data_IF_411107977605
#
_entry.id   IF_411107977605
#
_cell.length_a   1.000
_cell.length_b   1.000
_cell.length_c   1.000
_cell.angle_alpha   90.00
_cell.angle_beta   90.00
_cell.angle_gamma   90.00
#
_symmetry.space_group_name_H-M   'P 1'
#
loop_
_entity.id
_entity.type
_entity.pdbx_description
1 polymer ?
#
# COMPACT_ATOMS: atom_id res chain seq x y z
N UNK A 1 24.67 -5.02 -10.42
CA UNK A 1 24.68 -4.71 -8.92
C UNK A 1 23.20 -4.61 -8.50
N UNK A 2 22.27 -5.56 -8.10
CA UNK A 2 21.18 -5.20 -7.34
C UNK A 2 21.13 -4.29 -6.17
N UNK A 3 20.79 -3.65 -6.28
CA UNK A 3 20.26 -2.03 -5.38
C UNK A 3 19.48 -2.64 -4.47
N UNK A 4 19.80 -2.24 -2.91
CA UNK A 4 19.16 -2.60 -1.19
C UNK A 4 17.40 -1.83 -1.21
N UNK A 5 16.79 -3.12 -0.88
CA UNK A 5 15.40 -2.77 -1.05
C UNK A 5 14.85 -3.56 0.47
N UNK A 6 14.74 -1.90 1.31
CA UNK A 6 14.01 -2.85 2.49
C UNK A 6 12.54 -3.01 2.96
N UNK A 7 12.32 -4.54 2.98
CA UNK A 7 11.34 -4.99 2.70
C UNK A 7 10.65 -6.14 3.67
N UNK A 8 9.73 -5.47 4.42
CA UNK A 8 9.07 -6.94 5.25
C UNK A 8 7.89 -7.75 4.42
N UNK A 9 8.12 -9.06 4.65
CA UNK A 9 7.27 -10.00 4.07
C UNK A 9 6.52 -10.68 5.06
N UNK A 10 5.25 -11.27 5.22
CA UNK A 10 4.65 -12.13 5.47
C UNK A 10 4.95 -13.40 5.27
N UNK A 11 5.83 -14.47 6.44
CA UNK A 11 6.18 -15.30 6.11
C UNK A 11 4.49 -16.83 6.61
N UNK A 12 4.65 -17.42 6.04
CA UNK A 12 4.15 -18.99 6.25
C UNK A 12 5.38 -20.17 6.91
N UNK A 13 4.92 -19.96 7.91
CA UNK A 13 5.78 -21.20 8.42
C UNK A 13 5.19 -22.36 7.97
N UNK A 14 4.09 -23.20 7.74
CA UNK A 14 3.71 -24.47 7.34
C UNK A 14 3.93 -24.64 5.80
N UNK A 15 4.50 -23.48 5.28
CA UNK A 15 4.25 -23.82 3.47
C UNK A 15 5.84 -23.29 3.12
N UNK A 16 6.82 -22.79 4.00
CA UNK A 16 8.08 -22.21 4.31
C UNK A 16 8.19 -21.34 2.98
N UNK A 17 6.96 -20.31 2.36
CA UNK A 17 7.11 -19.35 1.54
C UNK A 17 6.98 -18.31 2.35
N UNK A 18 7.51 -17.16 1.56
CA UNK A 18 7.08 -15.96 1.82
C UNK A 18 5.78 -15.48 0.51
N UNK A 19 4.37 -15.20 1.30
CA UNK A 19 3.59 -14.51 0.38
C UNK A 19 3.89 -13.73 -0.42
N UNK A 20 4.04 -12.45 0.07
CA UNK A 20 4.02 -10.92 -0.52
C UNK A 20 4.55 -10.03 0.41
N UNK A 21 5.28 -9.48 0.17
CA UNK A 21 5.87 -8.10 0.43
C UNK A 21 4.60 -7.26 1.73
N UNK A 22 4.70 -7.21 2.74
CA UNK A 22 3.91 -6.49 3.05
C UNK A 22 4.20 -4.93 3.57
N UNK A 23 5.60 -4.58 3.49
CA UNK A 23 5.77 -3.52 3.68
C UNK A 23 7.12 -3.68 2.34
N UNK A 24 7.29 -2.33 1.95
CA UNK A 24 8.48 -1.74 1.28
C UNK A 24 9.14 -0.55 1.03
N UNK A 25 10.55 -0.43 1.42
CA UNK A 25 11.14 1.44 1.60
C UNK A 25 11.14 1.96 -0.19
N UNK A 26 10.55 0.82 -1.28
CA UNK A 26 10.34 1.34 -2.47
C UNK A 26 12.01 1.95 -2.91
N UNK A 27 13.23 1.29 -2.69
CA UNK A 27 14.51 1.75 -2.87
C UNK A 27 15.09 0.90 -4.08
N UNK A 28 14.13 -0.36 -4.36
CA UNK A 28 14.22 -0.80 -6.03
C UNK A 28 15.08 -0.14 -7.03
N UNK A 29 15.90 -0.45 -7.51
CA UNK A 29 16.66 0.28 -8.87
C UNK A 29 16.49 1.72 -8.52
N UNK A 30 17.36 1.83 -7.54
CA UNK A 30 17.19 3.39 -6.76
C UNK A 30 18.55 3.86 -6.17
N UNK A 31 19.47 2.23 -6.27
CA UNK A 31 20.96 2.42 -6.00
C UNK A 31 20.94 2.58 -4.36
N UNK A 32 20.15 2.04 -3.74
CA UNK A 32 20.51 2.30 -2.50
C UNK A 32 21.14 1.05 -1.78
N UNK A 33 21.94 1.12 -0.77
CA UNK A 33 23.34 -0.16 -0.38
C UNK A 33 23.24 0.00 0.95
N UNK A 34 22.94 0.96 1.63
CA UNK A 34 22.99 0.93 2.97
C UNK A 34 22.09 1.33 3.69
N UNK A 35 21.27 0.62 5.02
CA UNK A 35 20.28 1.46 5.86
C UNK A 35 20.75 1.85 7.27
N UNK A 36 20.49 3.13 7.72
CA UNK A 36 21.39 3.28 8.91
C UNK A 36 20.62 4.29 9.64
N UNK A 37 19.98 3.50 11.34
CA UNK A 37 19.29 4.36 12.27
C UNK A 37 20.57 5.27 12.57
N UNK A 38 20.42 6.53 12.59
CA UNK A 38 21.32 8.09 12.72
C UNK A 38 21.24 8.55 14.22
N UNK A 39 21.82 8.88 14.88
CA UNK A 39 21.95 8.97 16.34
C UNK A 39 21.11 9.97 16.42
N UNK A 40 20.41 11.00 15.77
CA UNK A 40 19.07 12.14 15.75
C UNK A 40 17.65 10.96 15.79
N UNK A 41 17.87 10.06 15.88
CA UNK A 41 16.49 9.69 15.91
C UNK A 41 15.79 8.74 14.38
N UNK A 42 16.68 9.25 13.09
CA UNK A 42 16.16 9.10 12.10
C UNK A 42 16.60 7.88 11.35
N UNK A 43 16.15 6.64 10.36
CA UNK A 43 16.00 6.20 9.65
C UNK A 43 16.32 5.82 8.40
N UNK A 44 17.54 6.02 7.54
CA UNK A 44 17.66 6.60 6.29
C UNK A 44 18.35 5.25 5.52
N UNK A 45 17.99 5.13 4.65
CA UNK A 45 18.82 4.55 3.22
C UNK A 45 19.43 5.34 2.23
N UNK A 46 20.92 5.12 2.37
CA UNK A 46 21.62 5.63 1.35
C UNK A 46 22.23 5.06 0.31
N UNK A 47 22.46 5.44 -0.87
CA UNK A 47 23.68 5.14 -1.72
C UNK A 47 24.92 5.01 -1.74
N UNK A 48 25.59 4.02 -2.45
CA UNK A 48 27.42 4.12 -2.32
C UNK A 48 27.73 5.47 -2.49
N UNK A 49 27.43 6.38 -2.67
CA UNK A 49 27.99 7.78 -2.70
C UNK A 49 27.50 9.03 -1.59
N UNK A 50 26.91 7.90 -0.58
CA UNK A 50 26.48 8.91 0.14
C UNK A 50 25.19 9.37 0.66
N UNK A 51 24.40 9.83 -0.68
CA UNK A 51 23.40 10.15 -1.06
C UNK A 51 21.99 9.62 -0.26
N UNK A 52 21.46 10.48 0.92
CA UNK A 52 20.00 9.58 1.40
C UNK A 52 18.73 9.19 0.30
N UNK A 53 18.37 8.17 -0.06
CA UNK A 53 17.17 8.24 -1.42
C UNK A 53 15.74 7.87 -0.08
N UNK A 54 16.26 7.76 1.05
CA UNK A 54 14.45 7.52 1.67
C UNK A 54 15.04 7.26 2.96
N UNK A 55 14.42 8.27 4.10
CA UNK A 55 14.20 8.25 5.68
C UNK A 55 12.98 8.01 6.05
N UNK A 56 12.60 8.11 7.64
CA UNK A 56 11.73 8.00 8.61
C UNK A 56 11.01 9.53 8.92
N UNK A 57 11.81 10.08 8.31
CA UNK A 57 11.65 11.91 8.91
C UNK A 57 11.50 11.90 10.33
N UNK A 58 11.95 10.65 11.25
CA UNK A 58 11.99 11.08 12.93
C UNK A 58 13.20 11.68 13.34
N UNK A 59 13.92 12.70 12.55
CA UNK A 59 15.03 13.30 13.03
C UNK A 59 14.99 14.45 14.15
N UNK A 60 15.68 14.47 15.16
CA UNK A 60 15.31 14.86 16.42
C UNK A 60 14.71 14.34 17.68
N UNK A 61 14.36 12.75 16.77
CA UNK A 61 13.55 11.95 18.26
C UNK A 61 15.33 10.62 18.38
N UNK A 62 15.67 11.11 19.10
CA UNK A 62 17.23 11.08 19.51
C UNK A 62 16.97 9.87 20.30
N UNK A 63 17.76 8.31 20.92
CA UNK A 63 17.82 7.72 21.45
C UNK A 63 16.83 6.45 20.83
N UNK A 64 17.07 6.49 19.44
CA UNK A 64 15.49 5.73 18.58
C UNK A 64 16.33 4.14 18.87
N UNK A 65 15.33 3.24 18.88
CA UNK A 65 15.86 1.65 18.44
C UNK A 65 14.68 1.61 17.01
N UNK A 66 15.46 0.47 16.24
CA UNK A 66 14.38 -0.45 15.29
C UNK A 66 13.67 -1.24 16.35
N UNK A 67 12.22 -1.66 16.12
CA UNK A 67 12.10 -2.54 16.44
C UNK A 67 11.32 -3.24 15.64
N UNK A 68 11.27 -4.82 15.43
CA UNK A 68 10.47 -6.15 14.93
C UNK A 68 9.53 -6.36 15.83
N UNK A 69 7.81 -6.31 15.47
CA UNK A 69 7.04 -6.61 16.32
C UNK A 69 6.19 -7.86 15.98
N UNK A 70 5.26 -8.72 16.61
CA UNK A 70 4.58 -9.84 16.17
C UNK A 70 3.43 -9.19 15.19
N UNK A 71 3.26 -8.30 15.05
CA UNK A 71 2.44 -8.15 14.23
C UNK A 71 2.97 -7.29 12.75
N UNK A 72 4.18 -7.49 12.90
CA UNK A 72 4.74 -8.05 11.05
C UNK A 72 5.16 -6.50 10.69
N UNK A 73 5.50 -5.58 12.08
CA UNK A 73 6.30 -3.95 11.75
C UNK A 73 7.15 -3.79 12.17
N UNK A 74 7.81 -3.27 11.31
CA UNK A 74 9.11 -2.57 11.62
C UNK A 74 8.87 -0.84 12.37
N UNK A 75 9.18 -0.72 13.61
CA UNK A 75 9.35 0.31 14.14
C UNK A 75 10.38 0.95 14.45
N UNK A 76 10.39 2.51 14.18
CA UNK A 76 11.62 3.27 15.16
C UNK A 76 10.19 4.01 16.24
N UNK A 77 11.62 3.17 17.69
CA UNK A 77 11.09 3.83 18.44
C UNK A 77 11.88 4.80 19.43
N UNK A 78 11.60 5.65 20.11
CA UNK A 78 12.65 6.55 20.61
C UNK A 78 12.44 6.87 22.05
N UNK A 79 13.28 6.56 22.87
CA UNK A 79 13.64 6.49 24.31
C UNK A 79 12.83 8.26 25.03
N UNK A 80 13.97 8.99 24.56
CA UNK A 80 13.83 9.90 24.96
C UNK A 80 12.33 11.16 24.26
N UNK A 81 11.72 10.52 23.67
CA UNK A 81 9.88 10.44 23.25
C UNK A 81 9.09 9.52 24.04
N UNK A 82 9.12 9.37 25.51
CA UNK A 82 8.33 8.26 26.29
C UNK A 82 8.36 6.75 25.70
N UNK A 83 9.25 6.49 24.96
CA UNK A 83 8.97 5.43 24.36
C UNK A 83 8.25 5.20 23.41
N UNK A 84 8.07 6.07 22.98
CA UNK A 84 6.48 6.17 21.53
C UNK A 84 7.45 5.64 20.55
N UNK A 85 6.44 4.86 19.52
CA UNK A 85 6.75 4.83 18.19
C UNK A 85 6.60 5.87 17.69
N UNK A 86 7.73 6.05 16.79
CA UNK A 86 7.59 7.68 16.16
C UNK A 86 7.43 7.36 14.18
N UNK A 87 7.57 6.02 14.58
CA UNK A 87 7.42 6.02 12.96
C UNK A 87 7.03 4.16 12.48
N UNK A 88 6.31 3.81 12.24
CA UNK A 88 5.81 2.55 12.03
C UNK A 88 5.64 2.07 10.32
N UNK A 89 6.37 1.05 10.17
CA UNK A 89 5.99 0.49 8.49
C UNK A 89 4.40 0.37 8.55
N UNK A 90 3.46 0.15 9.21
CA UNK A 90 2.28 -0.20 9.19
C UNK A 90 1.37 0.66 8.29
N UNK A 91 1.77 1.90 9.09
CA UNK A 91 0.77 3.65 8.22
C UNK A 91 1.70 3.87 7.89
N UNK A 92 3.25 4.34 7.14
CA UNK A 92 3.87 4.65 6.75
C UNK A 92 4.82 4.27 6.28
N UNK A 93 5.18 4.39 5.02
CA UNK A 93 6.24 4.14 4.00
C UNK A 93 7.69 4.50 4.04
N UNK A 94 7.74 5.26 4.76
CA UNK A 94 9.29 6.61 4.94
C UNK A 94 8.49 7.17 3.24
N UNK A 95 9.70 8.11 3.58
CA UNK A 95 9.71 9.60 2.34
C UNK A 95 10.75 8.84 1.66
N UNK A 96 10.84 9.23 0.11
CA UNK A 96 11.63 9.30 -0.91
C UNK A 96 12.35 10.86 -1.04
N UNK A 97 13.35 10.75 -0.83
CA UNK A 97 14.48 12.19 -0.89
C UNK A 97 14.50 12.44 -2.40
N UNK A 98 14.39 11.66 -3.20
CA UNK A 98 14.88 11.84 -4.83
C UNK A 98 13.94 11.73 -5.89
N UNK A 99 12.59 11.23 -5.93
CA UNK A 99 11.66 10.91 -7.04
C UNK A 99 11.10 11.68 -7.48
N UNK A 100 11.05 12.60 -6.89
CA UNK A 100 9.68 13.73 -6.63
C UNK A 100 9.12 13.46 -5.66
N UNK A 101 8.14 14.83 -4.71
CA UNK A 101 7.98 14.37 -3.55
C UNK A 101 6.30 13.10 -4.26
N UNK A 102 6.57 12.26 -3.38
CA UNK A 102 5.14 11.03 -2.74
C UNK A 102 5.07 11.81 -1.82
N UNK A 103 4.68 13.18 -1.81
CA UNK A 103 4.00 14.06 -0.74
C UNK A 103 2.74 13.45 -0.31
N UNK A 104 2.89 12.67 0.63
CA UNK A 104 1.91 12.24 1.90
C UNK A 104 2.03 12.48 2.80
N UNK A 105 1.91 14.26 2.66
CA UNK A 105 0.99 14.99 3.95
C UNK A 105 -0.28 14.27 4.30
N UNK A 106 -0.86 13.92 5.39
CA UNK A 106 -1.66 13.74 5.92
C UNK A 106 -2.37 15.23 5.99
N UNK A 107 -3.04 15.17 4.89
CA UNK A 107 -4.09 16.38 5.31
C UNK A 107 -4.90 16.03 6.03
N UNK A 108 -5.32 16.54 7.00
CA UNK A 108 -6.08 15.91 8.29
C UNK A 108 -7.55 16.14 7.27
N UNK A 109 -8.21 15.33 7.04
CA UNK A 109 -9.77 15.56 6.33
C UNK A 109 -10.36 16.67 6.36
N UNK A 110 -10.27 17.59 5.32
CA UNK A 110 -11.04 18.88 5.40
C UNK A 110 -12.11 18.77 4.37
N UNK A 111 -13.43 18.57 5.16
CA UNK A 111 -14.58 18.36 4.03
C UNK A 111 -14.44 16.82 3.56
N UNK A 112 -14.23 16.19 4.15
CA UNK A 112 -14.02 14.72 3.18
C UNK A 112 -12.69 14.21 2.50
N UNK A 113 -12.07 14.80 2.30
CA UNK A 113 -10.40 14.78 1.41
C UNK A 113 -9.81 13.57 2.37
N UNK A 114 -9.63 12.90 1.91
CA UNK A 114 -8.71 11.82 2.39
C UNK A 114 -7.14 11.74 2.34
N UNK A 115 -6.76 12.62 0.90
CA UNK A 115 -5.11 12.28 0.32
C UNK A 115 -5.24 13.58 -0.90
N UNK A 116 -4.00 14.01 -1.69
CA UNK A 116 -4.05 14.55 -2.34
C UNK A 116 -5.23 14.48 -3.70
N UNK A 117 -4.92 13.07 -4.37
CA UNK A 117 -5.62 12.43 -5.10
C UNK A 117 -7.16 11.61 -4.87
N UNK A 118 -7.93 11.53 -3.55
CA UNK A 118 -8.90 10.73 -3.47
C UNK A 118 -9.67 11.43 -2.01
N UNK A 119 -10.98 11.83 -2.20
CA UNK A 119 -12.08 12.18 -1.35
C UNK A 119 -13.15 10.69 -1.28
N UNK A 120 -13.27 11.41 0.09
CA UNK A 120 -14.48 9.68 0.84
C UNK A 120 -15.41 9.49 0.17
N UNK A 121 -16.17 10.79 -0.87
CA UNK A 121 -17.17 10.46 -1.66
C UNK A 121 -16.93 9.59 -2.90
N UNK A 122 -15.61 9.56 -3.14
CA UNK A 122 -15.02 8.38 -4.15
C UNK A 122 -15.15 7.33 -4.07
N UNK A 123 -15.35 7.15 -2.81
CA UNK A 123 -15.47 5.21 -1.95
C UNK A 123 -17.18 5.16 -1.64
N UNK A 124 -18.16 6.02 -1.56
CA UNK A 124 -19.21 5.91 -0.98
C UNK A 124 -20.21 4.64 -1.92
N UNK A 125 -21.12 3.79 -1.32
CA UNK A 125 -21.79 2.69 -2.04
C UNK A 125 -22.26 3.17 -3.01
N UNK A 126 -22.05 2.70 -4.37
CA UNK A 126 -22.54 3.03 -5.31
C UNK A 126 -23.98 3.20 -6.17
N UNK A 127 -24.95 2.32 -5.06
CA UNK A 127 -26.05 1.92 -4.90
C UNK A 127 -26.95 2.54 -4.56
N UNK A 128 -26.57 2.86 -3.41
CA UNK A 128 -26.97 3.59 -1.99
C UNK A 128 -26.65 4.58 -1.72
N UNK A 129 -25.51 5.31 -1.71
CA UNK A 129 -24.86 6.21 -1.57
C UNK A 129 -24.36 6.79 0.23
N UNK A 130 -24.25 5.08 0.36
CA UNK A 130 -24.08 4.72 1.85
C UNK A 130 -22.22 5.15 2.08
N UNK A 131 -21.92 6.12 3.09
CA UNK A 131 -20.42 6.03 3.60
C UNK A 131 -19.68 5.49 4.52
N UNK A 132 -18.81 4.89 4.20
CA UNK A 132 -18.12 4.18 5.47
C UNK A 132 -16.46 5.14 5.82
N UNK A 133 -15.87 4.30 7.01
CA UNK A 133 -14.34 4.91 7.12
C UNK A 133 -13.60 4.27 6.00
N UNK A 134 -13.27 4.83 5.31
CA UNK A 134 -12.10 3.71 4.76
C UNK A 134 -10.84 3.55 4.59
N UNK A 135 -10.10 2.52 4.84
CA UNK A 135 -9.14 2.49 5.84
C UNK A 135 -7.77 3.54 5.34
N UNK A 136 -6.95 4.18 6.05
CA UNK A 136 -5.88 4.98 6.02
C UNK A 136 -4.47 3.96 5.02
N UNK A 137 -4.38 3.19 5.18
CA UNK A 137 -3.41 2.43 4.81
C UNK A 137 -3.60 1.59 3.37
N UNK A 138 -5.20 1.86 2.54
CA UNK A 138 -5.75 1.51 1.83
C UNK A 138 -5.30 2.79 0.61
N UNK A 139 -5.76 4.25 1.18
CA UNK A 139 -5.49 5.03 0.45
C UNK A 139 -4.14 5.59 0.55
N UNK A 140 -3.14 5.35 1.66
CA UNK A 140 -1.72 5.41 1.69
C UNK A 140 -1.09 4.57 0.35
N UNK A 141 -1.72 3.73 0.15
CA UNK A 141 -1.26 2.74 -1.04
C UNK A 141 -1.77 3.01 -2.43
N UNK A 142 -3.18 3.49 -2.57
CA UNK A 142 -3.54 3.80 -3.63
C UNK A 142 -2.02 5.34 -4.19
N UNK A 143 -2.18 6.25 -3.38
CA UNK A 143 -1.30 7.06 -3.57
C UNK A 143 0.15 6.87 -3.66
N UNK A 144 0.64 5.69 -3.06
CA UNK A 144 1.99 5.37 -4.12
C UNK A 144 1.87 4.80 -5.47
N UNK A 145 0.91 4.38 -5.36
CA UNK A 145 0.42 3.72 -6.78
C UNK A 145 0.23 4.66 -8.38
N UNK A 146 -0.46 5.71 -7.26
CA UNK A 146 -0.67 7.18 -8.40
C UNK A 146 0.83 7.20 -8.35
N UNK A 147 1.30 7.45 -7.81
CA UNK A 147 3.18 7.82 -8.10
C UNK A 147 3.89 7.00 -9.05
N UNK A 148 3.92 5.52 -7.94
CA UNK A 148 4.77 4.83 -9.38
C UNK A 148 4.15 4.31 -10.37
N UNK A 149 3.07 4.47 -11.14
CA UNK A 149 2.77 4.57 -12.33
C UNK A 149 2.68 5.61 -12.96
N UNK A 150 3.03 6.62 -12.38
CA UNK A 150 3.05 8.37 -12.66
C UNK A 150 1.80 8.42 -13.23
N UNK A 151 0.49 8.43 -12.23
CA UNK A 151 -0.67 8.49 -13.24
C UNK A 151 -1.13 9.66 -13.77
N UNK A 152 -1.95 10.06 -14.28
CA UNK A 152 -2.73 11.22 -14.41
C UNK A 152 -3.78 11.72 -13.71
N UNK A 153 -4.84 10.50 -13.11
CA UNK A 153 -5.71 9.76 -12.49
C UNK A 153 -5.95 8.32 -12.10
N UNK A 154 -6.62 8.38 -10.83
CA UNK A 154 -7.12 7.21 -10.70
C UNK A 154 -8.26 6.91 -10.33
N UNK A 155 -8.86 6.62 -11.09
CA UNK A 155 -10.84 6.19 -10.97
C UNK A 155 -11.57 5.11 -10.01
N UNK A 156 -11.79 5.41 -8.65
CA UNK A 156 -12.36 4.50 -7.99
C UNK A 156 -13.86 4.11 -8.50
N UNK A 157 -13.86 2.65 -9.37
CA UNK A 157 -14.81 2.21 -9.90
C UNK A 157 -15.59 1.37 -9.14
N UNK A 158 -15.10 1.26 -7.81
CA UNK A 158 -16.39 0.41 -6.62
C UNK A 158 -15.81 0.19 -5.23
N UNK A 159 -15.78 1.16 -4.31
CA UNK A 159 -15.39 1.70 -3.06
C UNK A 159 -16.01 0.73 -1.84
N UNK A 160 -16.60 1.54 -0.72
CA UNK A 160 -17.44 0.99 0.11
C UNK A 160 -18.45 -0.33 -1.00
N UNK A 161 -18.78 -1.11 -0.31
CA UNK A 161 -20.17 -1.26 -0.25
C UNK A 161 -21.05 -1.97 0.95
N UNK A 162 -22.05 -1.13 0.68
CA UNK A 162 -23.30 -1.33 1.69
C UNK A 162 -23.12 -3.18 2.18
N UNK A 163 -23.53 -3.56 2.93
CA UNK A 163 -23.71 -4.95 3.04
C UNK A 163 -25.32 -5.57 2.43
N UNK A 164 -26.24 -4.96 2.82
CA UNK A 164 -27.40 -5.31 1.94
C UNK A 164 -27.57 -4.94 0.69
N UNK A 165 -26.65 -3.37 0.28
CA UNK A 165 -26.67 -3.55 -1.22
C UNK A 165 -26.03 -4.61 -1.80
N UNK A 166 -24.61 -4.92 -1.51
CA UNK A 166 -23.60 -6.42 -2.11
C UNK A 166 -24.65 -7.30 -2.33
N UNK A 167 -24.86 -8.23 -1.27
CA UNK A 167 -25.83 -9.23 -1.30
C UNK A 167 -26.80 -8.87 -2.32
N UNK A 168 -27.72 -7.83 -2.38
CA UNK A 168 -28.94 -8.02 -3.46
C UNK A 168 -28.28 -7.67 -4.83
N UNK A 169 -26.96 -7.62 -5.13
CA UNK A 169 -26.21 -7.85 -6.50
C UNK A 169 -25.47 -9.26 -6.58
N UNK A 170 -25.90 -10.46 -5.74
CA UNK A 170 -24.67 -11.62 -5.28
C UNK A 170 -23.50 -11.07 -4.66
N UNK A 171 -23.47 -10.41 -4.57
CA UNK A 171 -21.56 -9.52 -3.43
C UNK A 171 -22.06 -10.49 -1.97
N UNK A 172 -21.14 -10.11 -1.38
CA UNK A 172 -21.27 -10.95 0.21
C UNK A 172 -21.00 -9.80 1.34
N UNK A 173 -21.36 -10.13 2.24
CA UNK A 173 -21.66 -9.30 3.30
C UNK A 173 -20.66 -8.69 4.22
N UNK A 174 -19.72 -9.81 4.08
CA UNK A 174 -18.06 -9.11 5.02
C UNK A 174 -17.00 -9.66 3.86
N UNK A 175 -17.07 -9.13 2.72
CA UNK A 175 -16.36 -9.27 2.01
C UNK A 175 -14.92 -7.67 2.28
N UNK A 176 -13.98 -7.77 1.40
CA UNK A 176 -12.98 -6.37 1.48
C UNK A 176 -13.99 -4.89 1.60
N UNK A 177 -14.27 -4.96 0.95
CA UNK A 177 -15.56 -3.67 0.39
C UNK A 177 -16.33 -3.41 1.32
N UNK A 178 -17.39 -4.07 2.11
CA UNK A 178 -18.07 -4.13 3.01
C UNK A 178 -17.20 -3.70 4.36
N UNK A 179 -16.21 -3.68 4.62
CA UNK A 179 -14.82 -3.55 5.56
C UNK A 179 -14.42 -2.15 5.09
N UNK A 180 -14.64 -1.59 4.24
CA UNK A 180 -13.64 -0.14 3.62
C UNK A 180 -12.41 -0.59 3.71
N UNK A 181 -12.00 -1.48 3.39
CA UNK A 181 -10.40 -2.19 3.23
C UNK A 181 -10.23 -2.13 1.71
N UNK A 182 -10.97 -2.25 0.93
CA UNK A 182 -10.85 -2.49 -0.71
C UNK A 182 -11.20 -1.49 -1.44
N UNK A 183 -11.24 -1.06 -2.66
CA UNK A 183 -11.50 -0.35 -3.58
C UNK A 183 -10.92 -1.19 -4.93
N UNK A 184 -11.63 -0.95 -6.23
CA UNK A 184 -12.15 -1.59 -7.78
C UNK A 184 -11.48 0.01 -8.57
N UNK A 185 -10.43 -0.07 -9.00
CA UNK A 185 -10.11 1.01 -9.49
C UNK A 185 -9.62 1.02 -10.96
N UNK A 186 -9.49 1.63 -11.82
CA UNK A 186 -8.87 2.45 -13.22
C UNK A 186 -7.96 3.23 -13.40
N UNK A 187 -6.26 2.95 -13.54
CA UNK A 187 -5.17 3.77 -13.10
C UNK A 187 -4.69 4.24 -14.67
N UNK A 188 -4.90 5.58 -15.07
CA UNK A 188 -4.54 6.37 -16.03
C UNK A 188 -3.13 6.98 -16.49
N UNK A 189 -2.62 6.47 -17.45
CA UNK A 189 -1.25 7.69 -18.06
C UNK A 189 -1.40 8.75 -18.02
N UNK A 190 0.24 9.32 -18.19
CA UNK A 190 0.32 10.86 -18.49
C UNK A 190 -0.55 11.60 -19.75
N UNK A 191 -0.84 10.79 -20.58
CA UNK A 191 -1.80 10.78 -22.14
C UNK A 191 -3.40 10.66 -21.70
N UNK A 192 -3.68 9.97 -20.22
CA UNK A 192 -4.94 10.14 -20.40
C UNK A 192 -5.89 8.13 -21.01
N UNK A 193 -4.76 7.76 -21.05
CA UNK A 193 -4.73 6.26 -21.62
C UNK A 193 -5.37 5.09 -20.54
N UNK A 194 -5.52 4.13 -20.17
CA UNK A 194 -6.05 3.18 -19.17
C UNK A 194 -5.01 2.12 -19.48
N UNK A 195 -4.19 2.36 -18.32
CA UNK A 195 -3.37 1.29 -17.84
C UNK A 195 -3.89 -0.41 -17.96
N UNK A 196 -3.07 -1.25 -18.62
CA UNK A 196 -3.53 -2.41 -17.98
C UNK A 196 -3.53 -2.77 -16.92
N UNK A 197 -4.61 -3.82 -16.62
CA UNK A 197 -4.71 -4.18 -15.19
C UNK A 197 -3.33 -4.88 -15.05
N UNK A 198 -2.63 -5.76 -15.55
CA UNK A 198 -0.81 -6.52 -15.25
C UNK A 198 -0.49 -5.49 -15.20
N UNK A 199 -0.05 -4.18 -15.61
CA UNK A 199 0.80 -3.58 -15.16
C UNK A 199 0.67 -2.65 -13.46
N UNK A 200 -0.67 -2.52 -13.41
CA UNK A 200 -1.12 -2.36 -12.27
C UNK A 200 -1.14 -3.24 -11.30
N UNK A 201 -1.18 -4.66 -11.48
CA UNK A 201 -1.03 -5.34 -10.22
C UNK A 201 0.53 -5.87 -10.15
N UNK A 202 1.00 -5.76 -10.94
CA UNK A 202 2.62 -5.95 -11.17
C UNK A 202 2.78 -4.41 -9.80
N UNK A 203 2.61 -3.33 -10.23
CA UNK A 203 2.78 -2.25 -9.45
C UNK A 203 2.51 -2.20 -8.19
N UNK A 204 1.12 -2.60 -7.73
CA UNK A 204 0.36 -3.06 -6.70
C UNK A 204 0.83 -4.14 -5.71
N UNK A 205 1.55 -5.20 -6.44
CA UNK A 205 1.91 -6.64 -5.35
C UNK A 205 3.63 -5.87 -4.77
N UNK A 206 4.30 -4.68 -5.43
CA UNK A 206 5.54 -4.03 -5.58
C UNK A 206 5.26 -2.97 -4.18
N UNK A 207 4.19 -2.27 -4.12
CA UNK A 207 3.63 -1.25 -3.16
C UNK A 207 2.83 -2.68 -1.89
N UNK A 208 3.11 -3.52 -1.63
CA UNK A 208 2.50 -4.14 -0.72
C UNK A 208 1.06 -4.65 -0.44
N UNK A 209 0.08 -4.25 -1.67
CA UNK A 209 -0.89 -4.68 -1.43
C UNK A 209 -1.59 -5.71 -0.91
N UNK A 210 -1.90 -6.36 -0.16
CA UNK A 210 -2.77 -7.60 0.27
C UNK A 210 -3.42 -8.49 -0.33
N UNK A 211 -4.45 -7.98 -1.11
CA UNK A 211 -5.42 -7.76 -1.87
C UNK A 211 -5.49 -7.82 -3.27
N UNK A 212 -4.95 -8.48 -4.58
CA UNK A 212 -5.22 -7.80 -5.52
C UNK A 212 -6.12 -8.96 -6.88
N UNK A 213 -6.65 -8.28 -6.98
CA UNK A 213 -7.41 -8.99 -8.58
C UNK A 213 -7.74 -8.50 -9.84
N UNK A 214 -7.49 -9.36 -10.78
CA UNK A 214 -7.52 -8.84 -12.10
C UNK A 214 -8.90 -8.73 -12.51
N UNK A 215 -9.93 -7.75 -12.37
CA UNK A 215 -11.20 -7.85 -13.28
C UNK A 215 -11.62 -8.17 -14.33
N UNK A 216 -11.21 -6.67 -15.50
CA UNK A 216 -10.97 -6.77 -16.97
C UNK A 216 -10.01 -6.27 -17.32
N UNK A 217 -9.91 -6.01 -18.57
CA UNK A 217 -8.46 -5.31 -19.12
C UNK A 217 -7.72 -4.29 -18.47
N UNK A 218 -8.12 -3.30 -17.63
CA UNK A 218 -8.06 -1.97 -17.49
C UNK A 218 -8.83 -2.19 -15.52
N UNK A 219 -9.98 -2.67 -15.10
CA UNK A 219 -10.16 -2.70 -13.87
C UNK A 219 -9.13 -3.66 -13.02
N UNK A 220 -8.81 -3.32 -11.67
CA UNK A 220 -8.36 -4.09 -10.61
C UNK A 220 -9.24 -4.30 -9.81
N UNK A 221 -9.15 -5.06 -8.50
CA UNK A 221 -9.47 -5.20 -7.40
C UNK A 221 -7.99 -4.78 -6.26
N UNK A 222 -8.12 -3.81 -5.30
CA UNK A 222 -7.39 -3.81 -4.61
C UNK A 222 -7.61 -3.65 -3.10
N UNK A 223 -7.03 -4.25 -2.51
CA UNK A 223 -7.32 -4.21 -0.40
C UNK A 223 -6.03 -4.59 0.10
N UNK A 224 -6.30 -4.12 1.51
CA UNK A 224 -5.32 -3.66 2.35
C UNK A 224 -5.84 -5.37 3.80
N UNK A 225 -6.27 -6.21 3.33
CA UNK A 225 -6.82 -7.61 3.84
C UNK A 225 -5.54 -7.62 4.98
N UNK A 226 -5.28 -8.01 6.63
CA UNK A 226 -4.73 -8.71 7.41
C UNK A 226 -5.56 -9.91 7.32
N UNK A 227 -4.81 -10.61 8.71
CA UNK A 227 -4.85 -11.66 9.30
C UNK A 227 -6.25 -11.47 10.24
N UNK A 228 -5.81 -10.18 10.90
CA UNK A 228 -6.49 -9.59 11.99
C UNK A 228 -8.00 -8.88 11.33
N UNK A 229 -8.13 -8.65 10.08
CA UNK A 229 -9.58 -8.03 9.62
C UNK A 229 -9.87 -9.35 8.64
N UNK A 230 -9.35 -10.12 8.28
CA UNK A 230 -10.04 -11.07 7.32
C UNK A 230 -9.72 -12.50 7.37
N UNK A 231 -10.09 -13.47 7.28
CA UNK A 231 -9.67 -15.05 7.46
C UNK A 231 -8.35 -15.64 6.69
N UNK A 232 -8.28 -14.46 5.46
CA UNK A 232 -6.99 -14.96 5.29
C UNK A 232 -6.12 -13.09 4.56
N UNK A 233 -4.80 -12.84 5.71
CA UNK A 233 -4.35 -12.27 5.00
C UNK A 233 -3.82 -11.60 3.83
N UNK A 234 -3.88 -12.26 2.76
CA UNK A 234 -3.29 -12.70 1.59
C UNK A 234 -4.42 -13.26 0.44
N UNK A 235 -4.41 -12.30 -0.53
CA UNK A 235 -5.30 -12.84 -2.03
C UNK A 235 -4.55 -12.11 -2.92
N UNK A 236 -4.37 -13.25 -4.25
CA UNK A 236 -3.71 -12.90 -5.05
C UNK A 236 -4.44 -13.63 -6.72
N UNK A 237 -5.93 -13.29 -7.44
CA UNK A 237 -6.31 -13.67 -8.52
C UNK A 237 -6.46 -12.92 -9.82
N UNK A 238 -7.10 -13.58 -10.41
CA UNK A 238 -7.91 -13.34 -11.71
C UNK A 238 -9.08 -13.46 -12.02
N UNK A 239 -10.13 -12.35 -11.71
CA UNK A 239 -11.45 -13.07 -11.67
C UNK A 239 -11.85 -13.51 -13.17
N UNK A 240 -11.39 -12.92 -14.22
CA UNK A 240 -11.84 -12.99 -15.97
C UNK A 240 -11.46 -14.89 -15.63
N UNK A 241 -10.47 -15.12 -15.16
CA UNK A 241 -10.37 -16.80 -15.29
C UNK A 241 -11.07 -17.54 -14.29
N UNK A 242 -11.53 -17.01 -13.18
CA UNK A 242 -11.28 -17.95 -11.33
C UNK A 242 -10.15 -18.34 -11.39
N UNK A 243 -9.28 -17.80 -11.70
CA UNK A 243 -7.71 -18.26 -10.82
C UNK A 243 -7.36 -17.37 -9.63
N UNK A 244 -7.82 -18.15 -8.51
CA UNK A 244 -7.85 -17.71 -7.04
C UNK A 244 -5.99 -17.69 -6.59
N UNK A 245 -5.52 -18.59 -7.10
CA UNK A 245 -4.32 -18.66 -6.49
C UNK A 245 -2.99 -18.30 -7.27
N UNK A 246 -2.76 -16.92 -7.84
CA UNK A 246 -1.31 -15.72 -8.48
C UNK A 246 -0.67 -15.99 -7.10
N UNK A 247 0.65 -16.50 -7.67
CA UNK A 247 1.67 -16.79 -6.64
C UNK A 247 1.86 -15.28 -7.09
N UNK A 248 2.75 -14.41 -7.98
CA UNK A 248 2.91 -13.27 -7.91
C UNK A 248 2.97 -12.58 -9.82
N UNK A 249 2.35 -11.65 -9.77
CA UNK A 249 1.94 -10.38 -10.87
C UNK A 249 3.48 -10.27 -11.74
N UNK A 250 4.58 -10.62 -11.30
CA UNK A 250 5.65 -10.34 -11.92
C UNK A 250 5.50 -10.59 -13.75
N UNK A 251 5.19 -12.11 -13.71
CA UNK A 251 5.01 -12.48 -15.11
C UNK A 251 3.80 -11.75 -16.40
N UNK A 252 2.80 -11.26 -15.42
CA UNK A 252 2.40 -10.55 -16.13
C UNK A 252 1.87 -9.42 -16.43
N UNK A 253 3.36 -8.62 -16.19
CA UNK A 253 3.99 -7.61 -16.80
C UNK A 253 4.66 -8.00 -18.26
N UNK A 254 4.21 -7.63 -19.41
CA UNK A 254 4.68 -7.45 -20.66
C UNK A 254 5.08 -6.14 -21.10
#
# INVERSE_FOLDING_TARGET
MLYCNLVVYHYNKNTGKAYSPTWSSQTENRGGTKCVLQGDGNFVIYKSDGKAIWNTRTNGKSRAYLTFCDAGEIRVVSRNYNYATTWSSYNNHGYSIDAGAISTQPTKPVNGQLSAHFHSSEFACKRCGATHSIDQNLINKLEQLFSKLNCSKIIVTSGYRDPDCSVAVGGYRNDAHTRGIAADVICYDKNGNPIACETVAWAAEQIGFSGIGLIDSYAIHLDVRTTSNYSNGHWFGDERTGNDNISTFRNYHR
#
